data_IF_055070186039
#
_entry.id   IF_055070186039
#
_cell.length_a   1.000
_cell.length_b   1.000
_cell.length_c   1.000
_cell.angle_alpha   90.00
_cell.angle_beta   90.00
_cell.angle_gamma   90.00
#
_symmetry.space_group_name_H-M   'P 1'
#
loop_
_entity.id
_entity.type
_entity.pdbx_description
1 polymer ?
#
# COMPACT_ATOMS: atom_id res chain seq x y z
N UNK A 1 -15.25 30.60 2.52
CA UNK A 1 -15.19 28.91 3.89
C UNK A 1 -15.16 29.04 5.26
N UNK A 2 -15.27 27.82 5.94
CA UNK A 2 -14.13 28.02 6.94
C UNK A 2 -13.05 27.75 6.92
N UNK A 3 -12.57 28.56 8.59
CA UNK A 3 -11.20 28.34 8.27
C UNK A 3 -10.77 26.97 9.39
N UNK A 4 -9.87 26.38 8.66
CA UNK A 4 -9.65 24.94 8.76
C UNK A 4 -8.13 24.56 9.43
N UNK A 5 -8.09 23.86 10.57
CA UNK A 5 -6.69 22.94 11.11
C UNK A 5 -6.94 21.71 10.56
N UNK A 6 -5.71 21.07 10.08
CA UNK A 6 -5.21 19.77 9.71
C UNK A 6 -4.54 18.94 10.70
N UNK A 7 -4.51 18.24 11.22
CA UNK A 7 -3.60 17.20 12.10
C UNK A 7 -3.00 16.03 11.59
N UNK A 8 -1.89 16.14 11.10
CA UNK A 8 -1.08 14.62 10.99
C UNK A 8 0.14 14.78 11.84
N UNK A 9 0.43 13.34 12.08
CA UNK A 9 1.56 12.55 13.11
C UNK A 9 2.52 12.80 12.14
N UNK A 10 2.37 12.18 10.65
CA UNK A 10 3.43 11.86 10.07
C UNK A 10 3.33 12.38 8.68
N UNK A 11 3.15 11.66 7.11
CA UNK A 11 3.32 12.27 6.35
C UNK A 11 1.97 12.60 5.54
N UNK A 12 2.27 13.91 4.78
CA UNK A 12 0.36 14.17 4.38
C UNK A 12 -0.11 13.69 3.22
N UNK A 13 -1.22 13.17 3.02
CA UNK A 13 -2.34 12.26 2.40
C UNK A 13 -2.33 10.92 2.70
N UNK A 14 -1.77 10.64 3.75
CA UNK A 14 -1.94 9.54 4.63
C UNK A 14 -1.73 7.86 4.07
N UNK A 15 -2.42 7.18 4.65
CA UNK A 15 -1.95 5.59 4.31
C UNK A 15 -2.33 5.45 2.89
N UNK A 16 -2.87 5.86 1.92
CA UNK A 16 -2.88 5.03 0.69
C UNK A 16 -2.28 5.79 -0.09
N UNK A 17 -1.71 7.34 -0.06
CA UNK A 17 -0.82 7.68 -0.43
C UNK A 17 0.56 7.09 -0.14
N UNK A 18 1.28 7.22 1.11
CA UNK A 18 2.76 6.96 1.71
C UNK A 18 2.71 5.52 1.59
N UNK A 19 1.78 4.45 1.98
CA UNK A 19 2.02 2.86 2.15
C UNK A 19 0.99 2.28 1.98
N UNK A 20 0.34 2.34 0.99
CA UNK A 20 -0.94 1.89 0.53
C UNK A 20 -1.21 1.61 -0.91
N UNK A 21 -2.34 2.36 -1.38
CA UNK A 21 -2.94 2.09 -2.94
C UNK A 21 -1.59 2.49 -3.95
N UNK A 22 -1.10 3.58 -3.78
CA UNK A 22 -0.10 4.51 -4.86
C UNK A 22 1.41 3.80 -4.72
N UNK A 23 1.90 3.52 -3.56
CA UNK A 23 2.97 2.42 -3.74
C UNK A 23 2.69 0.99 -4.49
N UNK A 24 1.79 0.40 -3.55
CA UNK A 24 1.02 -0.88 -4.18
C UNK A 24 0.99 -0.45 -5.86
N UNK A 25 0.24 0.23 -6.23
CA UNK A 25 -0.17 0.34 -7.87
C UNK A 25 1.27 0.64 -8.20
N UNK A 26 2.57 1.30 -7.91
CA UNK A 26 3.66 0.94 -8.97
C UNK A 26 4.42 -0.12 -9.12
N UNK A 27 4.31 -0.97 -7.73
CA UNK A 27 4.77 -2.62 -8.00
C UNK A 27 3.82 -3.23 -9.27
N UNK A 28 2.17 -3.26 -8.89
CA UNK A 28 1.73 -3.85 -9.94
C UNK A 28 1.78 -2.95 -11.45
N UNK A 29 2.19 -2.29 -11.94
CA UNK A 29 2.38 -1.62 -13.18
C UNK A 29 3.40 -2.13 -13.43
N UNK A 30 4.79 -2.32 -12.59
CA UNK A 30 6.06 -3.04 -13.09
C UNK A 30 5.65 -4.40 -13.34
N UNK A 31 4.46 -4.74 -12.26
CA UNK A 31 4.14 -6.50 -13.13
C UNK A 31 3.45 -6.42 -14.35
N UNK A 32 2.84 -5.33 -14.53
CA UNK A 32 1.88 -5.27 -15.35
C UNK A 32 2.95 -5.22 -16.68
N UNK A 33 3.64 -4.25 -16.85
CA UNK A 33 5.11 -4.30 -17.69
C UNK A 33 5.80 -5.49 -18.54
N UNK A 34 5.70 -6.47 -17.21
CA UNK A 34 6.58 -7.58 -17.31
C UNK A 34 5.67 -8.88 -18.19
N UNK A 35 4.38 -8.86 -17.73
CA UNK A 35 3.25 -9.52 -18.17
C UNK A 35 3.54 -8.91 -19.64
N UNK A 36 3.19 -7.54 -19.82
CA UNK A 36 2.63 -7.30 -21.25
C UNK A 36 3.82 -7.58 -22.26
N UNK A 37 5.62 -7.30 -21.50
CA UNK A 37 6.34 -8.32 -22.42
C UNK A 37 6.27 -9.55 -22.44
N UNK A 38 6.17 -10.48 -21.83
CA UNK A 38 5.79 -11.82 -22.21
C UNK A 38 4.57 -12.29 -23.39
N UNK A 39 3.91 -11.45 -23.30
CA UNK A 39 2.64 -10.89 -24.17
C UNK A 39 2.84 -10.72 -25.58
N UNK A 40 4.12 -10.06 -25.73
CA UNK A 40 4.69 -9.53 -27.06
C UNK A 40 4.91 -10.05 -28.11
N UNK A 41 5.11 -11.38 -28.01
CA UNK A 41 5.32 -11.94 -29.34
C UNK A 41 4.27 -12.59 -30.59
N UNK A 42 2.99 -12.91 -29.03
CA UNK A 42 1.16 -12.88 -29.94
C UNK A 42 1.25 -11.58 -30.19
N UNK A 43 1.52 -10.55 -30.43
CA UNK A 43 1.66 -9.34 -31.54
C UNK A 43 2.36 -8.74 -32.32
N UNK A 44 3.52 -10.20 -32.90
CA UNK A 44 4.70 -9.71 -33.79
C UNK A 44 5.60 -9.08 -33.25
N UNK A 45 6.24 -8.64 -31.82
CA UNK A 45 7.13 -8.01 -31.44
C UNK A 45 7.88 -8.74 -31.16
N UNK A 46 8.86 -9.43 -31.51
CA UNK A 46 9.97 -10.35 -31.17
C UNK A 46 11.11 -9.74 -30.53
N UNK A 47 11.28 -10.46 -28.71
CA UNK A 47 12.30 -10.04 -28.14
C UNK A 47 13.27 -11.57 -28.26
N UNK A 48 14.49 -10.69 -28.51
CA UNK A 48 15.52 -12.17 -28.82
C UNK A 48 16.29 -12.86 -27.38
N UNK A 49 15.84 -11.61 -26.31
CA UNK A 49 16.39 -12.94 -24.75
C UNK A 49 14.93 -12.04 -23.50
N UNK A 50 13.79 -13.10 -23.34
CA UNK A 50 12.83 -13.05 -22.78
C UNK A 50 13.55 -12.38 -21.12
N UNK A 51 14.92 -13.08 -20.47
CA UNK A 51 14.86 -13.42 -19.62
C UNK A 51 15.25 -11.87 -19.14
N UNK A 52 14.73 -11.91 -17.80
CA UNK A 52 14.58 -10.34 -16.75
C UNK A 52 15.19 -10.77 -15.31
N UNK A 53 15.71 -9.52 -14.73
CA UNK A 53 15.62 -9.52 -13.20
C UNK A 53 14.86 -8.24 -12.93
N UNK A 54 14.08 -8.24 -11.37
CA UNK A 54 13.85 -7.18 -11.11
C UNK A 54 14.65 -6.21 -10.39
N UNK A 55 15.16 -4.67 -10.96
CA UNK A 55 16.02 -3.96 -9.94
C UNK A 55 15.33 -3.39 -9.14
N UNK A 56 15.25 -3.93 -7.14
CA UNK A 56 14.23 -3.50 -6.30
C UNK A 56 14.72 -2.38 -5.99
N UNK A 57 16.17 -1.81 -6.09
CA UNK A 57 17.08 -0.40 -5.82
C UNK A 57 15.90 0.59 -6.44
N UNK A 58 16.16 0.24 -7.86
CA UNK A 58 15.44 1.48 -8.81
C UNK A 58 14.01 1.34 -8.74
N UNK A 59 13.31 0.51 -8.11
CA UNK A 59 11.62 0.03 -8.06
C UNK A 59 11.36 0.78 -6.79
N UNK A 60 12.26 0.80 -5.79
CA UNK A 60 11.55 1.93 -4.62
C UNK A 60 12.28 3.45 -4.71
N UNK A 61 12.81 3.56 -5.86
CA UNK A 61 13.51 5.06 -5.88
C UNK A 61 12.56 5.45 -6.81
N UNK A 62 11.82 4.72 -7.74
CA UNK A 62 10.47 5.18 -8.76
C UNK A 62 9.74 5.11 -7.97
N UNK A 63 9.24 4.22 -7.20
CA UNK A 63 8.21 4.24 -6.01
C UNK A 63 8.12 5.81 -5.02
N UNK A 64 9.04 5.69 -4.71
CA UNK A 64 9.41 7.11 -3.32
C UNK A 64 9.27 8.17 -4.34
N UNK A 65 10.02 8.79 -5.71
CA UNK A 65 9.66 9.84 -5.99
C UNK A 65 7.99 10.13 -6.53
N UNK A 66 7.25 9.10 -6.74
CA UNK A 66 6.08 9.14 -7.08
C UNK A 66 5.02 9.46 -5.85
N UNK A 67 5.25 8.90 -4.85
CA UNK A 67 5.11 9.33 -3.24
C UNK A 67 5.34 10.89 -2.83
N UNK A 68 6.76 11.03 -3.08
CA UNK A 68 7.18 12.47 -2.94
C UNK A 68 6.44 13.60 -3.60
N UNK A 69 6.60 13.21 -4.78
CA UNK A 69 5.90 14.31 -5.73
C UNK A 69 4.15 14.52 -5.37
N UNK A 70 3.52 13.26 -5.56
CA UNK A 70 2.17 13.25 -4.79
C UNK A 70 2.14 13.84 -3.39
N UNK A 71 2.37 13.64 -2.55
CA UNK A 71 2.72 14.67 -1.00
C UNK A 71 2.93 15.92 -0.98
N UNK A 72 3.71 16.25 -2.10
CA UNK A 72 4.27 18.00 -2.47
C UNK A 72 3.15 18.41 -3.18
N UNK A 73 1.84 17.65 -4.19
CA UNK A 73 1.03 17.95 -4.64
C UNK A 73 -0.33 18.06 -3.43
N UNK A 74 -0.30 17.57 -2.25
CA UNK A 74 -1.04 17.09 -1.26
C UNK A 74 -1.15 18.77 -0.67
N UNK A 75 0.67 19.01 -0.25
CA UNK A 75 0.75 20.58 0.79
C UNK A 75 0.58 21.45 -0.43
N UNK A 76 0.59 21.57 -1.72
CA UNK A 76 0.68 22.64 -2.11
C UNK A 76 -1.02 22.79 -2.35
N UNK A 77 -2.24 21.79 -2.58
CA UNK A 77 -3.06 22.32 -2.53
C UNK A 77 -3.84 22.33 -1.17
N UNK A 78 -3.45 21.43 -0.01
CA UNK A 78 -3.44 22.38 1.23
C UNK A 78 -3.23 24.35 1.71
N UNK A 79 -2.41 24.44 1.36
CA UNK A 79 -1.76 25.45 0.97
C UNK A 79 -2.49 26.28 0.20
N UNK A 80 -2.94 26.32 -1.00
CA UNK A 80 -4.01 26.99 -2.02
C UNK A 80 -5.14 27.50 -1.60
N UNK A 81 -5.83 26.31 0.02
CA UNK A 81 -6.69 26.02 0.20
C UNK A 81 -7.05 27.43 1.68
N UNK A 82 -6.07 27.59 2.23
CA UNK A 82 -5.12 28.35 2.84
C UNK A 82 -5.87 27.54 4.45
N UNK A 83 -5.37 26.19 4.12
CA UNK A 83 -5.54 24.87 5.62
C UNK A 83 -4.03 25.23 6.41
N UNK A 84 -4.34 25.37 7.90
CA UNK A 84 -2.95 25.17 8.54
C UNK A 84 -2.77 23.76 9.09
N UNK A 85 -1.63 23.22 8.67
CA UNK A 85 -1.32 21.99 8.98
C UNK A 85 -0.56 21.77 10.25
N UNK A 86 -0.56 21.42 10.94
CA UNK A 86 0.02 20.71 12.71
C UNK A 86 0.23 19.69 12.71
N UNK A 87 1.71 19.54 12.54
CA UNK A 87 2.51 18.08 12.90
C UNK A 87 2.14 17.45 13.99
N UNK A 88 1.82 16.63 14.42
CA UNK A 88 1.67 15.88 15.34
C UNK A 88 0.09 15.17 15.61
N UNK A 89 0.22 14.30 17.11
CA UNK A 89 -1.07 13.91 17.02
C UNK A 89 -2.08 14.76 17.92
N UNK A 90 -3.00 14.81 17.37
CA UNK A 90 -4.43 15.54 18.16
C UNK A 90 -5.17 14.70 18.83
N UNK A 91 -5.39 15.02 20.16
CA UNK A 91 -6.19 14.18 20.92
C UNK A 91 -7.72 15.29 21.56
N UNK A 92 -8.66 14.79 21.20
CA UNK A 92 -10.08 15.48 21.87
C UNK A 92 -9.60 15.52 23.18
N UNK A 93 -10.31 17.32 23.15
CA UNK A 93 -10.30 17.48 24.90
C UNK A 93 -11.06 17.69 25.47
N UNK A 94 -11.97 17.36 27.10
CA UNK A 94 -13.07 17.34 27.35
C UNK A 94 -14.02 18.52 26.74
N UNK A 95 -13.52 19.57 26.45
CA UNK A 95 -13.96 21.14 25.58
C UNK A 95 -14.18 20.88 24.69
N UNK A 96 -14.52 19.75 24.13
CA UNK A 96 -14.15 19.42 22.45
C UNK A 96 -13.12 20.43 21.06
N UNK A 97 -11.98 20.41 22.35
CA UNK A 97 -10.71 21.20 21.62
C UNK A 97 -9.81 20.18 21.24
N UNK A 98 -8.89 20.57 20.10
CA UNK A 98 -7.96 19.45 20.05
C UNK A 98 -6.76 19.75 20.68
N UNK A 99 -6.03 18.96 21.35
CA UNK A 99 -4.57 19.29 21.95
C UNK A 99 -3.75 18.62 20.84
N UNK A 100 -2.71 19.58 20.29
CA UNK A 100 -1.43 18.73 19.23
C UNK A 100 -0.52 18.46 20.44
N UNK A 101 0.16 17.09 20.43
CA UNK A 101 1.42 16.80 20.87
C UNK A 101 1.12 17.25 22.13
N UNK A 102 -0.14 17.20 23.34
CA UNK A 102 0.23 17.50 24.69
C UNK A 102 0.00 19.26 25.06
N UNK A 103 0.41 19.75 24.07
CA UNK A 103 1.10 21.30 24.41
C UNK A 103 0.21 22.46 23.26
N UNK A 104 0.05 22.25 22.14
CA UNK A 104 -0.87 23.08 21.46
C UNK A 104 -2.17 22.84 21.95
N UNK A 105 -3.32 23.86 21.89
CA UNK A 105 -4.62 23.84 21.92
C UNK A 105 -5.19 24.54 20.94
N UNK A 106 -5.92 23.44 20.10
CA UNK A 106 -7.03 24.34 18.79
C UNK A 106 -8.17 24.30 19.43
N UNK A 107 -8.78 25.51 19.19
CA UNK A 107 -10.01 25.85 19.57
C UNK A 107 -11.01 25.65 18.27
N UNK A 108 -11.68 24.98 18.54
CA UNK A 108 -12.78 24.69 16.82
C UNK A 108 -14.61 24.54 17.37
N UNK A 109 -15.21 24.89 16.40
CA UNK A 109 -16.92 24.63 16.31
C UNK A 109 -17.01 22.95 15.98
N UNK A 110 -16.00 22.64 14.88
CA UNK A 110 -16.33 20.96 14.69
C UNK A 110 -14.76 20.41 14.36
N UNK A 111 -15.15 19.12 14.77
CA UNK A 111 -14.37 18.21 14.38
C UNK A 111 -14.66 17.29 13.56
N UNK A 112 -13.82 16.94 12.48
CA UNK A 112 -13.91 15.51 11.63
C UNK A 112 -12.48 14.52 12.08
N UNK A 113 -13.59 13.32 12.79
CA UNK A 113 -11.93 12.08 12.58
C UNK A 113 -12.27 11.75 11.27
N UNK A 114 -10.38 11.63 10.89
CA UNK A 114 -10.00 10.87 9.74
C UNK A 114 -8.57 10.12 10.26
N UNK A 115 -8.60 9.80 11.10
CA UNK A 115 -6.92 8.99 12.15
C UNK A 115 -6.85 7.73 11.21
N UNK A 116 -7.80 7.03 10.23
CA UNK A 116 -7.35 6.16 9.27
C UNK A 116 -7.51 4.90 9.87
N UNK A 117 -6.68 3.79 9.54
CA UNK A 117 -6.43 2.23 10.09
C UNK A 117 -5.14 2.20 10.36
N UNK A 118 -5.02 0.98 10.99
CA UNK A 118 -3.12 0.02 11.25
C UNK A 118 -3.46 -1.07 10.48
N UNK A 119 -2.27 -1.85 10.20
CA UNK A 119 -2.05 -3.54 9.80
C UNK A 119 -2.75 -4.09 10.89
N UNK A 120 -3.51 -5.65 10.89
CA UNK A 120 -3.78 -6.21 11.69
C UNK A 120 -2.79 -7.36 11.98
N UNK A 121 -2.44 -7.36 13.31
CA UNK A 121 -1.60 -8.69 13.16
C UNK A 121 -2.03 -9.59 14.20
N UNK A 122 -2.09 -11.24 13.37
CA UNK A 122 -2.42 -12.40 13.91
C UNK A 122 -1.59 -12.82 15.29
N UNK A 123 -2.16 -12.94 16.18
CA UNK A 123 -1.49 -13.56 17.58
C UNK A 123 -1.48 -15.05 17.50
N UNK A 124 -0.83 -15.59 17.26
CA UNK A 124 -0.14 -16.86 16.21
C UNK A 124 1.98 -16.78 17.50
N UNK A 125 2.07 -18.17 17.50
CA UNK A 125 3.73 -18.28 17.68
C UNK A 125 4.33 -18.10 16.60
N UNK A 126 5.41 -17.16 16.90
CA UNK A 126 6.46 -17.04 15.27
C UNK A 126 6.19 -15.17 15.31
N UNK A 127 5.50 -14.85 15.22
CA UNK A 127 4.94 -13.92 14.40
C UNK A 127 6.00 -12.55 15.10
N UNK A 128 6.75 -12.57 15.77
CA UNK A 128 7.25 -11.60 16.21
C UNK A 128 8.98 -12.10 15.38
N UNK A 129 9.13 -12.84 14.72
CA UNK A 129 9.65 -12.94 13.50
C UNK A 129 10.47 -11.99 12.85
N UNK A 130 11.70 -11.61 12.52
CA UNK A 130 11.77 -10.63 11.46
C UNK A 130 11.68 -10.65 10.20
N UNK A 131 11.26 -12.15 10.03
CA UNK A 131 10.51 -12.40 8.58
C UNK A 131 8.82 -12.13 8.48
N UNK A 132 8.75 -11.96 9.41
CA UNK A 132 7.15 -11.74 9.34
C UNK A 132 6.71 -9.95 8.80
N UNK A 133 6.52 -10.28 7.63
CA UNK A 133 6.15 -8.53 7.48
C UNK A 133 4.73 -8.10 7.16
N UNK A 134 4.39 -6.55 7.32
CA UNK A 134 3.67 -6.55 7.10
C UNK A 134 3.56 -5.47 5.50
N UNK A 135 2.01 -4.51 4.97
CA UNK A 135 2.32 -4.65 4.34
C UNK A 135 2.86 -3.02 4.22
N UNK A 136 3.27 -2.39 5.64
CA UNK A 136 4.17 -1.33 5.58
C UNK A 136 5.46 -1.61 5.29
N UNK A 137 5.55 -2.92 6.05
CA UNK A 137 7.11 -3.72 5.37
C UNK A 137 7.37 -3.47 4.10
N UNK A 138 7.28 -4.55 3.54
CA UNK A 138 7.34 -5.59 2.51
C UNK A 138 7.36 -4.14 1.00
N UNK A 139 6.95 -2.81 1.25
CA UNK A 139 6.67 -2.15 0.37
C UNK A 139 8.06 -1.66 0.33
N UNK A 140 9.00 -1.70 1.47
CA UNK A 140 10.37 -1.16 1.34
C UNK A 140 11.59 -2.20 1.25
N UNK A 141 10.83 -3.39 0.74
CA UNK A 141 11.94 -4.62 0.34
C UNK A 141 12.88 -4.39 -0.38
N UNK A 142 14.22 -4.79 -0.68
CA UNK A 142 15.23 -4.46 -1.35
C UNK A 142 15.22 -5.62 -2.22
N UNK A 143 14.39 -6.56 -2.24
CA UNK A 143 14.79 -7.68 -3.09
C UNK A 143 13.62 -8.44 -3.27
N UNK A 144 13.54 -9.35 -4.30
CA UNK A 144 12.87 -10.54 -4.40
C UNK A 144 13.00 -11.82 -3.60
N UNK A 145 12.25 -12.05 -3.02
CA UNK A 145 12.52 -13.39 -1.99
C UNK A 145 12.41 -14.86 -3.01
N UNK A 146 13.37 -15.67 -2.93
CA UNK A 146 12.87 -17.04 -3.79
C UNK A 146 11.23 -17.26 -2.81
N UNK A 147 11.35 -17.34 -1.75
CA UNK A 147 9.74 -17.49 -1.42
C UNK A 147 8.98 -16.64 -0.88
N UNK A 148 7.43 -16.47 -0.44
CA UNK A 148 7.07 -15.90 -0.06
C UNK A 148 5.66 -15.88 0.53
N UNK A 149 5.53 -15.78 1.61
CA UNK A 149 3.71 -16.79 2.27
C UNK A 149 3.47 -15.54 2.30
N UNK A 150 2.07 -15.74 2.50
CA UNK A 150 1.01 -14.22 2.70
C UNK A 150 -0.07 -14.77 3.26
N UNK A 151 -0.01 -14.62 4.37
CA UNK A 151 -1.18 -14.69 5.52
C UNK A 151 -2.40 -14.04 5.29
N UNK A 152 -3.26 -14.33 4.77
CA UNK A 152 -4.84 -13.80 4.92
C UNK A 152 -4.28 -13.08 2.92
N UNK A 153 -5.97 -14.27 2.22
CA UNK A 153 -6.29 -13.68 0.80
C UNK A 153 -7.05 -12.44 0.92
N UNK A 154 -6.93 -11.38 1.60
CA UNK A 154 -7.36 -10.32 1.74
C UNK A 154 -6.53 -9.23 0.02
N UNK A 155 -7.97 -8.21 -0.38
CA UNK A 155 -7.06 -7.37 -1.59
C UNK A 155 -5.66 -7.32 -1.42
N UNK A 156 -5.26 -6.76 -0.19
CA UNK A 156 -3.50 -6.05 0.10
C UNK A 156 -2.93 -7.29 -0.11
N UNK A 157 -3.11 -8.46 0.19
CA UNK A 157 -1.90 -10.11 0.12
C UNK A 157 -2.28 -10.31 -1.56
N UNK A 158 -3.38 -10.32 -2.11
CA UNK A 158 -3.30 -10.79 -3.45
C UNK A 158 -2.69 -9.66 -4.48
N UNK A 159 -2.84 -8.51 -3.79
CA UNK A 159 -2.38 -7.80 -4.91
C UNK A 159 -0.66 -7.74 -4.64
N UNK A 160 -0.15 -8.11 -3.92
CA UNK A 160 1.46 -7.33 -3.46
C UNK A 160 1.83 -9.37 -4.08
N UNK A 161 1.04 -10.49 -3.56
CA UNK A 161 1.29 -11.36 -3.69
C UNK A 161 1.70 -11.57 -5.50
N UNK A 162 0.66 -11.04 -6.40
CA UNK A 162 0.59 -11.15 -7.66
C UNK A 162 1.88 -10.20 -8.23
N UNK A 163 2.30 -9.02 -7.72
CA UNK A 163 3.61 -8.73 -8.10
C UNK A 163 4.81 -9.48 -7.96
N UNK A 164 4.97 -9.74 -6.55
CA UNK A 164 6.14 -10.32 -6.36
C UNK A 164 6.35 -11.94 -7.22
N UNK A 165 5.15 -12.74 -7.49
CA UNK A 165 4.77 -13.61 -8.39
C UNK A 165 6.13 -13.32 -9.15
N UNK A 166 5.15 -12.46 -10.22
CA UNK A 166 5.70 -11.45 -11.82
C UNK A 166 7.27 -10.89 -11.35
N UNK A 167 7.63 -10.94 -10.67
CA UNK A 167 8.77 -10.48 -10.30
C UNK A 167 10.01 -11.80 -10.35
N UNK A 168 9.31 -13.18 -9.83
CA UNK A 168 10.12 -14.54 -9.74
C UNK A 168 9.80 -14.90 -8.24
N UNK A 169 9.20 -14.44 -7.26
CA UNK A 169 8.99 -15.23 -5.87
C UNK A 169 7.91 -16.16 -6.30
N UNK A 170 8.31 -17.57 -5.77
CA UNK A 170 7.29 -18.46 -5.73
C UNK A 170 6.42 -17.82 -4.18
N UNK A 171 5.30 -17.86 -5.04
CA UNK A 171 4.03 -16.92 -3.88
C UNK A 171 3.09 -17.82 -3.18
N UNK A 172 2.72 -18.24 -2.03
CA UNK A 172 1.68 -18.99 -1.36
C UNK A 172 0.92 -18.42 -0.34
N UNK A 173 -0.47 -18.41 -0.48
CA UNK A 173 -1.32 -17.63 0.07
C UNK A 173 -2.25 -18.61 0.97
N UNK A 174 -2.18 -18.34 2.54
CA UNK A 174 -2.74 -19.10 3.23
C UNK A 174 -3.67 -18.08 3.81
N UNK A 175 -4.98 -18.82 3.05
CA UNK A 175 -6.47 -18.10 4.14
C UNK A 175 -7.15 -19.11 4.89
N UNK A 176 -7.98 -18.51 6.08
CA UNK A 176 -8.93 -19.20 6.56
C UNK A 176 -9.77 -19.21 6.45
N UNK A 177 -10.68 -18.15 5.49
CA UNK A 177 -12.04 -18.27 4.87
C UNK A 177 -11.80 -19.34 3.55
N UNK A 178 -13.13 -19.77 3.37
CA UNK A 178 -13.51 -20.39 1.66
C UNK A 178 -12.68 -20.29 0.74
N UNK A 179 -12.42 -19.14 0.83
CA UNK A 179 -12.11 -17.93 -0.67
C UNK A 179 -11.04 -16.86 -0.55
N UNK A 180 -10.56 -16.73 -1.14
CA UNK A 180 -9.56 -15.39 -1.43
C UNK A 180 -11.04 -13.94 -1.40
N UNK A 181 -10.62 -12.82 -1.11
CA UNK A 181 -11.29 -11.56 -1.64
C UNK A 181 -12.25 -11.61 -0.75
N UNK A 182 -12.93 -12.20 0.06
CA UNK A 182 -14.30 -13.29 0.38
C UNK A 182 -15.30 -12.28 0.63
N UNK A 183 -14.83 -10.63 0.85
CA UNK A 183 -16.39 -9.50 0.69
C UNK A 183 -16.41 -9.43 -0.58
N UNK A 184 -16.11 -10.04 -1.32
CA UNK A 184 -15.86 -9.71 -3.57
C UNK A 184 -17.14 -10.67 -3.72
N UNK A 185 -18.06 -10.75 -4.57
CA UNK A 185 -18.24 -11.61 -4.96
C UNK A 185 -17.87 -12.76 -5.56
N UNK A 186 -18.86 -14.12 -4.97
CA UNK A 186 -18.22 -15.58 -4.92
C UNK A 186 -17.72 -16.10 -6.02
N UNK A 187 -18.16 -15.34 -7.16
CA UNK A 187 -17.86 -16.05 -8.68
C UNK A 187 -16.35 -15.41 -9.29
N UNK A 188 -16.12 -14.30 -8.91
CA UNK A 188 -15.37 -13.16 -8.98
C UNK A 188 -14.03 -13.89 -7.98
N UNK A 189 -14.28 -14.13 -6.87
CA UNK A 189 -13.27 -14.62 -6.03
C UNK A 189 -12.81 -15.96 -6.76
N UNK A 190 -13.95 -16.97 -7.15
CA UNK A 190 -13.47 -18.04 -7.82
C UNK A 190 -12.29 -18.01 -9.27
N UNK A 191 -12.76 -17.09 -10.06
CA UNK A 191 -12.51 -17.11 -11.29
C UNK A 191 -10.68 -16.14 -10.85
N UNK A 192 -11.00 -15.23 -10.26
CA UNK A 192 -9.65 -14.67 -9.87
C UNK A 192 -8.61 -15.46 -9.28
N UNK A 193 -9.27 -16.70 -8.26
CA UNK A 193 -8.15 -18.06 -8.03
C UNK A 193 -7.76 -18.70 -9.24
N UNK A 194 -8.65 -18.93 -9.92
CA UNK A 194 -8.00 -19.88 -11.01
C UNK A 194 -7.38 -18.84 -11.95
N UNK A 195 -7.50 -17.72 -12.25
CA UNK A 195 -6.32 -16.88 -12.79
C UNK A 195 -4.84 -17.01 -12.50
N UNK A 196 -4.83 -16.55 -11.38
CA UNK A 196 -3.68 -16.39 -10.35
C UNK A 196 -3.04 -17.64 -9.98
N UNK A 197 -3.47 -19.01 -9.57
CA UNK A 197 -3.51 -20.53 -9.78
C UNK A 197 -2.71 -20.60 -11.52
N UNK A 198 -2.92 -20.44 -12.33
CA UNK A 198 -1.97 -20.60 -13.23
C UNK A 198 -1.54 -20.00 -14.04
N UNK A 199 -1.02 -18.60 -13.24
CA UNK A 199 0.05 -17.68 -13.62
C UNK A 199 1.56 -18.08 -12.70
N UNK A 200 0.94 -18.64 -11.13
CA UNK A 200 2.01 -19.22 -10.39
C UNK A 200 1.81 -19.18 -8.83
#
# INVERSE_FOLDING_TARGET
GGKVALVEKSELGGTCLNRGCIPTKTYLHNAEIIENIGHAANRGIVIENPNFTVDMEKLLETKSKVVNTLVGGVAGLLRSYGVTVHKGIGTITKDKNVLVNGSELLETKKIILAGGSKVSKINVPGMESPLVMTSDDILEMNEVPESLVIIGGGVVGIELGQAFMTFGSKVTVIEMMDRIVPAMDAEVSKNLRLILERKG
#
